data_IF_402246291095
#
_entry.id   IF_402246291095
#
_cell.length_a   1.000
_cell.length_b   1.000
_cell.length_c   1.000
_cell.angle_alpha   90.00
_cell.angle_beta   90.00
_cell.angle_gamma   90.00
#
_symmetry.space_group_name_H-M   'P 1'
#
loop_
_entity.id
_entity.type
_entity.pdbx_description
1 polymer ?
#
# COMPACT_ATOMS: atom_id res chain seq x y z
N UNK A 1 -19.34 35.32 18.19
CA UNK A 1 -18.37 34.74 18.11
C UNK A 1 -18.36 33.61 18.79
N UNK A 2 -17.23 32.91 18.16
CA UNK A 2 -16.42 31.62 18.42
C UNK A 2 -16.47 31.58 20.20
N UNK A 3 -16.62 30.54 20.75
CA UNK A 3 -16.53 30.39 22.37
C UNK A 3 -15.89 29.10 22.43
N UNK A 4 -14.93 29.31 23.92
CA UNK A 4 -14.67 27.80 24.26
C UNK A 4 -15.69 27.63 25.53
N UNK A 5 -16.18 26.49 25.90
CA UNK A 5 -17.59 26.26 26.91
C UNK A 5 -17.08 25.19 27.51
N UNK A 6 -16.35 25.46 28.95
CA UNK A 6 -16.37 24.17 29.58
C UNK A 6 -17.33 23.69 30.16
N UNK A 7 -18.01 22.63 30.55
CA UNK A 7 -19.25 21.83 31.18
C UNK A 7 -18.88 21.19 32.08
N UNK A 8 -19.62 21.33 33.24
CA UNK A 8 -19.43 20.13 34.14
C UNK A 8 -20.53 19.10 34.59
N UNK A 9 -20.50 18.54 34.50
CA UNK A 9 -22.07 17.46 34.79
C UNK A 9 -21.42 16.87 36.41
N UNK A 10 -21.85 17.46 37.62
CA UNK A 10 -21.49 16.21 38.77
C UNK A 10 -22.37 15.52 39.11
N UNK A 11 -21.76 14.60 38.96
CA UNK A 11 -22.56 12.83 39.61
C UNK A 11 -23.43 12.76 38.76
N UNK A 12 -23.82 12.50 37.54
CA UNK A 12 -23.94 11.88 36.31
C UNK A 12 -23.51 10.34 36.21
N UNK A 13 -23.76 9.40 36.29
CA UNK A 13 -23.48 8.62 35.92
C UNK A 13 -22.93 8.41 34.27
N UNK A 14 -21.89 7.40 33.95
CA UNK A 14 -21.53 7.16 32.37
C UNK A 14 -22.71 6.53 31.80
N UNK A 15 -23.54 5.62 32.01
CA UNK A 15 -24.63 4.55 31.75
C UNK A 15 -26.11 6.45 31.26
N UNK A 16 -25.71 7.22 32.24
CA UNK A 16 -26.77 8.24 32.14
C UNK A 16 -26.27 9.53 30.73
N UNK A 17 -24.74 9.74 30.89
CA UNK A 17 -24.08 10.33 29.84
C UNK A 17 -24.50 10.02 28.76
N UNK A 18 -24.15 8.52 28.74
CA UNK A 18 -24.11 7.98 27.04
C UNK A 18 -25.41 7.69 26.66
N UNK A 19 -26.79 7.27 27.37
CA UNK A 19 -28.03 8.03 27.19
C UNK A 19 -28.28 9.05 26.66
N UNK A 20 -27.77 10.06 27.68
CA UNK A 20 -27.83 11.54 26.90
C UNK A 20 -27.68 11.84 25.81
N UNK A 21 -26.27 11.90 25.43
CA UNK A 21 -25.48 11.50 24.27
C UNK A 21 -26.21 10.90 22.34
N UNK A 22 -26.31 9.64 23.32
CA UNK A 22 -26.73 9.20 22.18
C UNK A 22 -28.99 9.84 22.35
N UNK A 23 -29.31 10.24 23.08
CA UNK A 23 -31.00 10.55 22.90
C UNK A 23 -30.74 12.12 22.06
N UNK A 24 -29.81 12.84 22.41
CA UNK A 24 -29.53 14.05 21.69
C UNK A 24 -29.07 13.62 20.56
N UNK A 25 -28.33 12.95 20.18
CA UNK A 25 -27.89 12.16 18.80
C UNK A 25 -26.39 13.22 18.51
N UNK A 26 -25.43 13.81 19.46
CA UNK A 26 -24.70 14.78 19.20
C UNK A 26 -23.86 14.33 18.02
N UNK A 27 -23.73 12.89 17.90
CA UNK A 27 -22.97 12.29 16.94
C UNK A 27 -23.40 12.20 15.72
N UNK A 28 -24.20 11.74 15.82
CA UNK A 28 -25.19 11.24 14.35
C UNK A 28 -25.72 12.59 13.06
N UNK A 29 -25.90 13.78 14.49
CA UNK A 29 -26.11 14.78 14.18
C UNK A 29 -26.25 16.16 14.49
N UNK A 30 -24.61 16.39 14.67
CA UNK A 30 -23.86 17.71 15.06
C UNK A 30 -24.73 18.91 15.25
N UNK A 31 -24.96 19.60 16.10
CA UNK A 31 -25.66 20.37 16.27
C UNK A 31 -25.27 21.89 15.22
N UNK A 32 -26.29 22.68 14.79
CA UNK A 32 -25.72 23.73 14.03
C UNK A 32 -25.03 24.90 15.22
N UNK A 33 -23.40 25.03 14.37
CA UNK A 33 -22.72 25.72 15.55
C UNK A 33 -21.69 25.18 16.44
N UNK A 34 -21.83 24.15 16.18
CA UNK A 34 -20.92 23.00 16.94
C UNK A 34 -19.48 22.68 16.13
N UNK A 35 -18.58 22.81 16.71
CA UNK A 35 -17.38 22.74 16.01
C UNK A 35 -16.36 21.36 16.65
N UNK A 36 -16.29 21.81 18.03
CA UNK A 36 -15.86 20.44 18.65
C UNK A 36 -16.34 19.85 19.74
N UNK A 37 -16.50 18.65 20.50
CA UNK A 37 -16.59 18.11 21.99
C UNK A 37 -15.15 17.24 22.31
N UNK A 38 -15.01 17.95 23.64
CA UNK A 38 -14.26 16.67 24.36
C UNK A 38 -15.22 16.09 25.50
N UNK A 39 -14.63 15.14 26.12
CA UNK A 39 -15.22 14.45 27.30
C UNK A 39 -14.61 13.86 27.83
N UNK A 40 -14.05 13.74 29.16
CA UNK A 40 -13.53 13.28 30.49
C UNK A 40 -14.14 13.04 31.47
N UNK A 41 -13.44 12.04 32.19
CA UNK A 41 -13.93 12.08 33.90
C UNK A 41 -12.91 12.24 34.77
N UNK A 42 -13.36 13.46 35.99
CA UNK A 42 -12.19 13.48 37.29
C UNK A 42 -13.16 12.80 38.06
N UNK A 43 -13.14 11.95 38.75
CA UNK A 43 -14.06 10.85 40.06
C UNK A 43 -15.31 10.69 39.11
N UNK A 44 -16.47 11.15 40.32
CA UNK A 44 -17.82 10.93 39.90
C UNK A 44 -18.14 11.84 38.63
N UNK A 45 -17.14 13.15 38.44
CA UNK A 45 -17.42 14.00 37.53
C UNK A 45 -17.10 14.34 35.89
N UNK A 46 -18.49 14.14 35.10
CA UNK A 46 -18.19 14.31 33.76
C UNK A 46 -18.11 15.71 33.01
N UNK A 47 -16.62 15.70 32.55
CA UNK A 47 -16.37 17.29 32.25
C UNK A 47 -16.27 16.99 30.48
N UNK A 48 -17.01 18.28 30.44
CA UNK A 48 -16.94 18.59 28.75
C UNK A 48 -16.01 19.71 28.41
N UNK A 49 -15.68 19.86 27.45
CA UNK A 49 -15.03 21.07 26.98
C UNK A 49 -15.43 21.23 24.97
N UNK A 50 -16.07 22.03 24.92
CA UNK A 50 -17.25 22.47 23.65
C UNK A 50 -16.13 23.46 23.06
N UNK A 51 -16.38 23.31 21.34
CA UNK A 51 -15.96 24.28 20.62
C UNK A 51 -17.42 24.87 20.10
N UNK A 52 -17.92 26.10 20.01
CA UNK A 52 -18.91 26.75 19.21
C UNK A 52 -18.76 27.93 18.43
N UNK A 53 -19.57 28.06 17.65
CA UNK A 53 -20.09 29.42 16.74
C UNK A 53 -20.21 30.62 17.20
N UNK A 54 -20.87 30.22 18.52
CA UNK A 54 -21.77 31.60 19.17
C UNK A 54 -21.66 30.66 20.51
N UNK A 55 -22.44 31.41 21.63
CA UNK A 55 -23.09 31.26 22.98
C UNK A 55 -24.83 31.18 22.50
N UNK A 56 -25.14 31.61 21.97
CA UNK A 56 -26.46 31.54 21.23
C UNK A 56 -26.53 30.02 20.26
N UNK A 57 -25.25 29.68 19.79
CA UNK A 57 -25.60 28.18 18.99
C UNK A 57 -25.78 26.91 20.53
N UNK A 58 -24.76 27.47 21.22
CA UNK A 58 -25.10 26.70 22.94
C UNK A 58 -26.10 27.20 23.10
N UNK A 59 -26.85 27.72 23.77
CA UNK A 59 -27.98 28.13 24.35
C UNK A 59 -29.08 27.31 23.67
N UNK A 60 -29.05 27.38 21.93
CA UNK A 60 -30.03 26.76 21.34
C UNK A 60 -29.66 25.24 20.95
N UNK A 61 -28.88 24.33 21.54
CA UNK A 61 -28.72 23.42 21.35
C UNK A 61 -29.45 22.70 22.98
N UNK A 62 -29.32 23.77 24.01
CA UNK A 62 -29.45 23.68 25.11
C UNK A 62 -30.59 23.44 25.18
N UNK A 63 -31.65 24.53 25.04
CA UNK A 63 -33.24 24.49 24.90
C UNK A 63 -33.67 23.48 24.20
N UNK A 64 -32.95 23.26 22.85
CA UNK A 64 -33.99 22.60 21.98
C UNK A 64 -33.72 20.82 21.68
N UNK A 65 -32.28 20.43 22.44
CA UNK A 65 -31.77 19.17 22.00
C UNK A 65 -31.58 18.82 24.11
N UNK A 66 -30.80 19.07 24.34
CA UNK A 66 -30.15 18.81 25.61
C UNK A 66 -31.09 18.67 26.69
N UNK A 67 -31.60 19.11 27.15
CA UNK A 67 -32.60 19.89 27.92
C UNK A 67 -33.84 18.76 27.81
N UNK A 68 -34.68 18.72 26.89
CA UNK A 68 -35.47 17.82 26.62
C UNK A 68 -35.42 16.63 26.76
N UNK A 69 -33.98 16.27 26.62
CA UNK A 69 -33.48 14.98 26.24
C UNK A 69 -32.71 14.22 27.91
N UNK A 70 -32.83 15.62 28.97
CA UNK A 70 -31.96 15.09 29.95
C UNK A 70 -33.67 14.91 30.81
N UNK A 71 -35.00 15.52 30.56
CA UNK A 71 -35.99 15.53 31.52
C UNK A 71 -36.65 14.09 30.78
N UNK A 72 -36.88 13.52 29.97
CA UNK A 72 -36.61 12.22 29.39
C UNK A 72 -36.67 11.20 29.87
N UNK A 73 -34.96 11.10 30.33
CA UNK A 73 -33.85 10.59 30.53
C UNK A 73 -33.98 10.23 32.19
N UNK A 74 -34.66 11.67 32.66
CA UNK A 74 -34.76 11.43 34.21
C UNK A 74 -33.80 11.73 35.14
N UNK A 75 -32.35 12.82 34.02
CA UNK A 75 -31.07 13.40 34.33
C UNK A 75 -31.38 14.56 35.25
N UNK A 76 -31.15 14.37 36.53
CA UNK A 76 -32.01 16.26 37.23
C UNK A 76 -30.33 16.94 37.88
N UNK A 77 -29.37 15.89 37.36
CA UNK A 77 -27.86 16.63 36.85
C UNK A 77 -27.63 17.84 36.30
N UNK A 78 -27.76 19.02 36.97
CA UNK A 78 -27.72 20.34 36.12
C UNK A 78 -26.39 20.73 35.35
N UNK A 79 -26.23 21.19 34.28
CA UNK A 79 -24.82 21.40 33.57
C UNK A 79 -24.30 22.61 34.46
N UNK A 80 -22.76 22.49 34.91
CA UNK A 80 -22.34 24.00 35.00
C UNK A 80 -21.60 24.31 33.75
N UNK A 81 -21.74 25.53 33.38
CA UNK A 81 -21.34 25.97 32.17
C UNK A 81 -20.79 27.32 32.19
N UNK A 82 -19.10 26.89 32.13
CA UNK A 82 -18.20 28.17 31.90
C UNK A 82 -17.98 28.86 30.56
N UNK A 83 -18.07 30.01 30.18
CA UNK A 83 -17.70 30.55 28.74
C UNK A 83 -16.56 31.29 28.26
N UNK A 84 -15.25 30.72 27.62
CA UNK A 84 -14.03 31.37 27.54
C UNK A 84 -14.70 32.06 25.93
N UNK A 85 -14.01 33.32 25.35
CA UNK A 85 -13.99 33.57 23.63
C UNK A 85 -13.09 33.03 23.31
N UNK A 86 -12.97 32.29 22.26
CA UNK A 86 -12.41 31.70 21.70
C UNK A 86 -11.32 32.63 21.23
N UNK A 87 -9.82 32.43 20.88
CA UNK A 87 -8.39 32.99 20.61
C UNK A 87 -8.58 32.41 19.19
N UNK A 88 -8.75 30.95 18.93
CA UNK A 88 -8.48 30.03 17.82
C UNK A 88 -9.20 28.71 17.93
N UNK A 89 -9.81 27.64 17.52
CA UNK A 89 -10.34 26.84 17.62
C UNK A 89 -10.40 25.83 16.52
N UNK A 90 -9.28 24.71 16.11
CA UNK A 90 -8.94 24.10 15.08
C UNK A 90 -8.86 22.99 15.31
N UNK A 91 -9.78 22.01 14.48
CA UNK A 91 -9.91 20.29 14.51
C UNK A 91 -9.14 19.64 13.45
N UNK A 92 -7.92 19.52 13.94
CA UNK A 92 -7.22 18.97 12.17
C UNK A 92 -8.26 17.30 11.63
N UNK A 93 -8.43 16.24 12.24
CA UNK A 93 -9.22 15.48 12.46
C UNK A 93 -10.68 15.57 12.30
N UNK A 94 -11.76 15.60 11.43
CA UNK A 94 -12.60 15.85 11.12
C UNK A 94 -13.29 14.34 11.58
N UNK A 95 -13.99 13.54 12.71
CA UNK A 95 -14.63 12.67 13.12
C UNK A 95 -14.53 12.08 14.67
N UNK A 96 -15.01 11.44 14.70
CA UNK A 96 -14.86 11.15 16.21
C UNK A 96 -13.73 9.67 16.97
N UNK A 97 -13.04 10.28 17.27
CA UNK A 97 -11.37 9.87 17.72
C UNK A 97 -11.86 8.23 18.80
N UNK A 98 -12.70 8.89 19.59
CA UNK A 98 -13.33 7.60 20.63
C UNK A 98 -14.69 8.04 21.45
N UNK A 99 -15.34 7.16 21.30
CA UNK A 99 -16.57 7.00 22.35
C UNK A 99 -16.58 5.70 23.41
N UNK A 100 -15.59 5.79 24.31
CA UNK A 100 -16.02 4.75 25.03
C UNK A 100 -16.76 3.92 25.45
N UNK A 101 -17.80 3.03 24.96
CA UNK A 101 -19.01 2.18 25.72
C UNK A 101 -17.83 1.23 26.45
N UNK A 102 -17.72 1.11 27.68
CA UNK A 102 -17.05 0.03 28.44
C UNK A 102 -17.98 -1.25 28.55
N UNK A 103 -17.03 -2.00 27.84
CA UNK A 103 -17.37 -3.65 27.71
C UNK A 103 -17.98 -4.43 29.25
N UNK A 104 -18.86 -4.83 28.93
CA UNK A 104 -19.55 -5.53 30.51
C UNK A 104 -18.34 -6.82 30.66
N UNK A 105 -17.53 -6.31 31.95
CA UNK A 105 -17.16 -7.11 32.52
C UNK A 105 -17.58 -8.04 33.04
N UNK A 106 -17.13 -8.95 32.51
CA UNK A 106 -18.06 -10.56 33.44
C UNK A 106 -16.90 -11.17 32.80
N UNK A 107 -15.42 -11.37 33.68
CA UNK A 107 -14.29 -12.72 33.23
C UNK A 107 -14.62 -13.86 32.32
N UNK A 108 -14.60 -13.74 31.42
CA UNK A 108 -13.62 -14.43 30.25
C UNK A 108 -12.25 -13.62 29.43
N UNK A 109 -11.49 -14.62 29.19
CA UNK A 109 -10.34 -13.86 28.37
C UNK A 109 -10.70 -12.94 26.92
N UNK A 110 -10.23 -11.32 27.05
CA UNK A 110 -11.04 -11.04 26.45
C UNK A 110 -10.44 -10.89 25.15
N UNK A 111 -11.25 -10.55 23.59
CA UNK A 111 -11.66 -10.39 22.37
C UNK A 111 -9.78 -10.48 22.07
N UNK A 112 -9.33 -8.83 22.53
CA UNK A 112 -7.89 -8.58 22.39
C UNK A 112 -6.82 -9.82 22.62
N UNK A 113 -6.94 -10.40 23.90
CA UNK A 113 -6.07 -11.56 24.16
C UNK A 113 -5.91 -12.45 23.27
N UNK A 114 -7.20 -12.95 22.25
CA UNK A 114 -7.37 -13.86 21.44
C UNK A 114 -6.65 -13.12 19.92
N UNK A 115 -6.68 -12.11 19.61
CA UNK A 115 -6.16 -11.60 18.68
C UNK A 115 -4.44 -12.11 19.29
N UNK A 116 -3.73 -11.50 20.15
CA UNK A 116 -2.63 -11.01 20.53
C UNK A 116 -1.63 -12.92 20.73
N UNK A 117 -2.51 -13.70 21.20
CA UNK A 117 -1.95 -15.28 21.11
C UNK A 117 -2.16 -15.47 19.34
N UNK A 118 -3.07 -14.63 18.92
CA UNK A 118 -2.99 -15.38 17.28
C UNK A 118 -1.48 -14.90 16.69
N UNK A 119 -0.99 -13.33 16.97
CA UNK A 119 0.08 -12.58 16.91
C UNK A 119 1.79 -13.59 17.35
N UNK A 120 0.88 -13.75 18.58
CA UNK A 120 2.33 -14.55 19.14
C UNK A 120 2.51 -15.59 18.63
N UNK A 121 1.64 -16.79 18.36
CA UNK A 121 1.64 -18.10 17.50
C UNK A 121 2.41 -17.63 16.12
N UNK A 122 2.54 -16.50 15.42
CA UNK A 122 2.51 -16.54 14.44
C UNK A 122 4.27 -16.30 14.40
N UNK A 123 4.40 -15.78 14.79
CA UNK A 123 5.32 -14.60 15.44
C UNK A 123 6.82 -16.33 15.78
N UNK A 124 5.80 -17.07 16.63
CA UNK A 124 6.62 -18.20 17.05
C UNK A 124 6.76 -19.46 15.97
N UNK A 125 6.19 -19.18 14.57
CA UNK A 125 6.00 -20.15 13.79
C UNK A 125 4.80 -20.41 13.74
N UNK A 126 3.99 -20.85 15.00
CA UNK A 126 3.12 -21.83 15.13
C UNK A 126 1.97 -21.55 14.47
N UNK A 127 1.92 -21.97 12.57
CA UNK A 127 0.85 -22.02 11.92
C UNK A 127 -0.51 -22.90 12.45
N UNK A 128 -0.14 -23.98 13.05
CA UNK A 128 -1.24 -24.82 13.87
C UNK A 128 -1.98 -24.03 14.67
N UNK A 129 -1.49 -23.54 16.26
CA UNK A 129 -1.62 -22.56 16.96
C UNK A 129 -2.34 -21.50 16.45
N UNK A 130 -1.98 -20.49 15.56
CA UNK A 130 -3.15 -19.52 14.60
C UNK A 130 -4.04 -20.42 14.07
N UNK A 131 -4.12 -21.04 13.68
CA UNK A 131 -5.48 -21.52 12.76
C UNK A 131 -6.74 -22.39 13.63
N UNK A 132 -6.12 -23.02 15.34
CA UNK A 132 -7.08 -23.19 16.33
C UNK A 132 -7.97 -22.43 16.71
N UNK A 133 -7.21 -20.94 16.49
CA UNK A 133 -8.49 -19.65 16.75
C UNK A 133 -9.87 -19.35 16.27
N UNK A 134 -9.71 -19.90 14.78
CA UNK A 134 -10.31 -19.80 13.52
C UNK A 134 -12.11 -20.86 13.85
N UNK A 135 -12.83 -20.04 13.62
CA UNK A 135 -14.03 -20.72 13.57
C UNK A 135 -14.06 -21.79 12.36
N UNK A 136 -15.12 -22.35 12.14
CA UNK A 136 -15.33 -23.37 10.71
C UNK A 136 -15.75 -22.40 9.67
N UNK A 137 -16.52 -21.80 9.67
CA UNK A 137 -16.92 -20.89 9.22
C UNK A 137 -15.98 -19.30 9.07
N UNK A 138 -14.75 -19.21 9.09
CA UNK A 138 -14.22 -18.31 8.83
C UNK A 138 -13.95 -17.65 7.24
N UNK A 139 -13.73 -16.36 7.48
CA UNK A 139 -13.33 -15.74 6.02
C UNK A 139 -12.30 -14.70 6.07
N UNK A 140 -11.49 -14.90 5.70
CA UNK A 140 -10.18 -14.64 6.07
C UNK A 140 -9.53 -14.07 4.19
N UNK A 141 -9.69 -12.14 4.56
CA UNK A 141 -9.70 -10.90 3.14
C UNK A 141 -8.09 -10.76 3.33
N UNK A 142 -7.23 -10.69 2.19
CA UNK A 142 -6.09 -10.24 2.22
C UNK A 142 -6.45 -9.11 0.51
N UNK A 143 -6.18 -8.16 0.53
CA UNK A 143 -5.86 -6.88 -0.80
C UNK A 143 -5.52 -8.11 -1.94
N UNK A 144 -6.60 -8.07 -3.21
CA UNK A 144 -5.96 -9.16 -4.29
C UNK A 144 -6.01 -8.33 -5.34
N UNK A 145 -4.64 -7.03 -5.42
CA UNK A 145 -3.69 -6.61 -5.68
C UNK A 145 -2.01 -7.57 -5.26
N UNK A 146 -2.29 -8.30 -4.37
CA UNK A 146 -1.26 -8.83 -3.91
C UNK A 146 -1.01 -10.18 -4.91
N UNK A 147 -0.57 -10.86 -5.41
CA UNK A 147 -0.45 -11.70 -6.20
C UNK A 147 -1.09 -12.96 -5.78
N UNK A 148 -0.73 -13.62 -4.67
CA UNK A 148 -1.55 -14.41 -3.65
C UNK A 148 -2.71 -13.98 -2.58
N UNK A 149 -3.06 -12.94 -2.81
CA UNK A 149 -4.06 -12.22 -1.93
C UNK A 149 -5.70 -13.06 -2.43
N UNK A 150 -6.77 -12.29 -1.89
CA UNK A 150 -8.01 -12.81 -2.43
C UNK A 150 -8.92 -13.51 -0.95
N UNK A 151 -10.12 -13.47 -1.01
CA UNK A 151 -10.90 -14.23 -0.15
C UNK A 151 -10.83 -15.88 0.21
N UNK A 152 -10.10 -16.46 1.25
CA UNK A 152 -10.17 -17.56 1.88
C UNK A 152 -11.00 -18.34 2.57
N UNK A 153 -11.85 -18.96 2.76
CA UNK A 153 -12.73 -19.49 3.86
C UNK A 153 -12.12 -21.33 4.47
N UNK A 154 -12.71 -21.02 5.84
CA UNK A 154 -12.52 -22.16 6.95
C UNK A 154 -11.16 -22.22 7.28
N UNK A 155 -10.72 -22.75 8.05
CA UNK A 155 -9.30 -22.94 8.70
C UNK A 155 -8.17 -23.18 7.69
N UNK A 156 -8.67 -24.43 7.06
CA UNK A 156 -7.79 -24.73 5.16
C UNK A 156 -7.49 -23.56 4.35
N UNK A 157 -8.65 -23.20 3.88
CA UNK A 157 -8.35 -21.88 3.17
C UNK A 157 -7.42 -20.96 3.58
N UNK A 158 -7.34 -20.14 4.66
CA UNK A 158 -5.99 -19.63 5.70
C UNK A 158 -4.49 -20.54 5.64
N UNK A 159 -4.39 -21.87 5.85
CA UNK A 159 -3.57 -22.45 6.34
C UNK A 159 -3.22 -22.38 4.53
N UNK A 160 -4.15 -22.19 2.90
CA UNK A 160 -3.69 -22.17 1.78
C UNK A 160 -3.28 -21.05 1.85
N UNK A 161 -3.41 -20.25 2.08
CA UNK A 161 -2.81 -18.30 2.64
C UNK A 161 -1.27 -18.70 2.60
N UNK A 162 -1.17 -19.21 4.27
CA UNK A 162 -0.60 -18.74 4.83
C UNK A 162 0.95 -20.14 3.93
N UNK A 163 0.52 -21.20 3.13
CA UNK A 163 1.32 -21.66 2.36
C UNK A 163 1.70 -20.98 1.22
N UNK A 164 1.33 -20.33 0.58
CA UNK A 164 1.45 -19.37 -0.67
C UNK A 164 2.58 -18.30 0.21
N UNK A 165 2.29 -17.51 1.22
CA UNK A 165 2.81 -16.60 1.60
C UNK A 165 4.26 -16.78 2.26
N UNK A 166 4.38 -18.34 2.71
CA UNK A 166 5.35 -18.07 3.01
C UNK A 166 6.39 -18.85 1.47
N UNK A 167 5.72 -19.13 0.63
CA UNK A 167 6.54 -19.80 -0.27
C UNK A 167 7.00 -18.44 -1.13
N UNK A 168 6.82 -16.92 -0.89
CA UNK A 168 7.00 -15.89 -1.60
C UNK A 168 7.71 -14.92 -1.01
N UNK A 169 7.77 -15.06 0.88
CA UNK A 169 8.08 -14.07 1.54
C UNK A 169 8.93 -14.91 2.45
N UNK A 170 9.88 -14.72 1.97
CA UNK A 170 11.24 -15.64 2.77
C UNK A 170 11.47 -14.91 4.40
N UNK A 171 11.30 -13.69 4.79
CA UNK A 171 11.14 -13.49 5.70
C UNK A 171 10.04 -12.18 6.52
N UNK A 172 9.04 -12.26 7.23
CA UNK A 172 8.07 -11.34 7.75
C UNK A 172 8.03 -11.15 9.12
N UNK A 173 7.71 -10.14 9.47
CA UNK A 173 7.95 -9.81 10.35
C UNK A 173 6.47 -9.17 10.48
N UNK A 174 5.74 -9.06 11.75
CA UNK A 174 4.34 -8.70 11.43
C UNK A 174 4.58 -8.13 13.61
N UNK A 175 4.25 -6.66 13.72
CA UNK A 175 4.35 -5.87 14.40
C UNK A 175 3.15 -4.89 14.99
N UNK A 176 2.32 -5.48 15.51
CA UNK A 176 1.43 -5.15 16.30
C UNK A 176 1.36 -3.78 16.96
N UNK A 177 1.11 -2.62 16.93
CA UNK A 177 1.44 -1.33 17.58
C UNK A 177 0.40 -1.19 19.11
N UNK A 178 -1.17 -1.73 18.82
CA UNK A 178 -1.63 -1.78 19.75
C UNK A 178 -3.11 -2.71 19.50
N UNK A 179 -4.22 -3.21 20.22
CA UNK A 179 -5.22 -3.70 20.13
C UNK A 179 -6.21 -2.92 20.52
N UNK A 180 -7.47 -2.82 19.52
CA UNK A 180 -8.66 -2.01 20.02
C UNK A 180 -9.66 -3.01 19.88
N UNK A 181 -10.34 -3.07 20.67
CA UNK A 181 -11.51 -3.88 21.08
C UNK A 181 -12.93 -2.69 20.55
N UNK A 182 -13.64 -3.62 20.06
CA UNK A 182 -14.60 -2.38 18.96
C UNK A 182 -15.63 -3.46 18.72
N UNK A 183 -16.41 -3.92 19.84
CA UNK A 183 -17.46 -4.63 19.91
C UNK A 183 -16.97 -6.17 19.84
N UNK A 184 -17.49 -7.02 19.28
CA UNK A 184 -17.27 -8.30 18.34
C UNK A 184 -16.11 -8.31 17.49
N UNK A 185 -15.23 -7.34 17.84
CA UNK A 185 -14.18 -7.08 16.25
C UNK A 185 -13.31 -6.57 17.36
N UNK A 186 -11.88 -6.73 16.97
CA UNK A 186 -10.44 -6.30 17.59
C UNK A 186 -9.81 -5.55 16.53
N UNK A 187 -9.33 -4.05 16.32
CA UNK A 187 -9.00 -3.78 15.14
C UNK A 187 -7.48 -3.54 15.81
N UNK A 188 -6.66 -4.37 15.15
CA UNK A 188 -5.38 -3.87 15.28
C UNK A 188 -4.61 -3.41 13.97
N UNK A 189 -4.53 -2.09 14.55
CA UNK A 189 -2.92 -1.28 13.37
C UNK A 189 -1.39 -1.73 13.90
N UNK A 190 -0.57 -1.83 12.74
CA UNK A 190 0.71 -2.30 12.90
C UNK A 190 1.70 -2.01 12.10
N UNK A 191 2.43 -3.07 11.66
CA UNK A 191 3.68 -2.87 10.56
C UNK A 191 4.18 -3.89 10.11
N UNK A 192 3.65 -4.29 8.98
CA UNK A 192 4.36 -5.37 8.44
C UNK A 192 6.45 -5.15 7.87
N UNK A 193 6.91 -5.50 8.04
CA UNK A 193 8.36 -5.79 7.37
C UNK A 193 8.51 -7.11 6.94
N UNK A 194 8.78 -6.72 5.80
CA UNK A 194 9.81 -8.24 5.19
C UNK A 194 10.91 -8.36 3.81
N UNK A 195 10.96 -9.36 4.09
CA UNK A 195 11.96 -9.71 2.30
C UNK A 195 11.43 -11.28 1.64
N UNK A 196 10.84 -10.55 0.30
CA UNK A 196 10.93 -11.25 -0.46
C UNK A 196 11.79 -12.76 -0.94
N UNK A 197 11.01 -14.13 -1.51
CA UNK A 197 11.90 -15.06 -2.19
C UNK A 197 12.90 -14.23 -3.42
N UNK A 198 12.14 -13.52 -3.93
CA UNK A 198 12.92 -12.54 -5.36
C UNK A 198 13.87 -11.93 -4.73
N UNK A 199 13.84 -11.08 -3.20
CA UNK A 199 15.07 -10.63 -2.76
C UNK A 199 14.59 -9.19 -2.51
N UNK A 200 13.38 -8.73 -2.35
CA UNK A 200 12.52 -7.57 -2.74
C UNK A 200 12.29 -7.08 -1.36
N UNK A 201 12.13 -6.10 -0.67
CA UNK A 201 11.77 -5.85 0.66
C UNK A 201 10.78 -5.07 0.66
N UNK A 202 9.72 -4.80 1.64
CA UNK A 202 9.09 -4.08 2.36
C UNK A 202 8.63 -3.53 3.62
N UNK A 203 8.01 -2.65 3.64
CA UNK A 203 7.95 -1.90 5.39
C UNK A 203 6.98 -1.30 5.11
N UNK A 204 5.68 -1.78 5.27
CA UNK A 204 4.37 -0.80 4.90
C UNK A 204 3.31 -0.75 6.67
N UNK A 205 2.74 0.07 6.58
CA UNK A 205 1.84 -0.34 7.99
C UNK A 205 0.15 -0.84 7.48
N UNK A 206 -0.16 -1.91 8.32
CA UNK A 206 -1.33 -2.25 8.32
C UNK A 206 -2.43 -1.85 9.51
N UNK A 207 -3.72 -2.47 8.88
CA UNK A 207 -4.64 -2.59 9.93
C UNK A 207 -5.28 -3.50 9.56
N UNK A 208 -5.38 -4.44 10.83
CA UNK A 208 -6.15 -6.13 10.79
C UNK A 208 -7.41 -5.70 11.45
N UNK A 209 -8.29 -6.22 11.05
CA UNK A 209 -10.20 -6.70 11.86
C UNK A 209 -9.99 -8.07 11.43
N UNK A 210 -10.07 -8.32 12.87
CA UNK A 210 -10.45 -9.72 13.71
C UNK A 210 -11.77 -9.71 14.36
N UNK A 211 -12.59 -10.35 13.88
CA UNK A 211 -13.87 -10.37 14.12
C UNK A 211 -14.26 -11.48 14.51
N UNK A 212 -14.52 -11.55 15.74
CA UNK A 212 -15.08 -13.05 16.79
C UNK A 212 -16.49 -13.18 17.47
N UNK A 213 -16.89 -14.52 17.42
CA UNK A 213 -17.75 -15.19 17.90
C UNK A 213 -16.95 -16.07 19.03
N UNK A 214 -17.94 -16.28 20.34
CA UNK A 214 -17.79 -17.38 21.48
C UNK A 214 -16.29 -17.40 21.64
N UNK A 215 -15.28 -16.87 21.21
CA UNK A 215 -14.16 -16.75 21.40
C UNK A 215 -13.41 -17.23 20.23
N UNK A 216 -14.10 -17.38 18.87
CA UNK A 216 -13.41 -18.28 17.77
C UNK A 216 -13.01 -16.73 16.68
N UNK A 217 -12.52 -16.85 15.83
CA UNK A 217 -12.34 -16.01 14.77
C UNK A 217 -13.22 -16.53 13.75
N UNK A 218 -14.20 -15.68 13.32
CA UNK A 218 -15.24 -15.48 12.12
C UNK A 218 -15.12 -15.02 10.97
N UNK A 219 -13.85 -13.88 11.13
CA UNK A 219 -13.56 -13.32 10.21
C UNK A 219 -12.10 -12.44 10.27
N UNK A 220 -10.98 -12.19 9.31
CA UNK A 220 -10.13 -11.67 9.21
C UNK A 220 -9.94 -10.91 8.41
N UNK A 221 -9.45 -9.69 8.34
CA UNK A 221 -9.44 -8.68 7.05
C UNK A 221 -8.31 -8.00 7.46
N UNK A 222 -7.66 -8.13 6.47
CA UNK A 222 -6.05 -7.06 6.03
C UNK A 222 -6.36 -5.81 5.51
N UNK A 223 -5.94 -4.90 5.87
CA UNK A 223 -5.69 -3.14 4.43
C UNK A 223 -4.50 -2.98 5.23
N UNK A 224 -3.78 -2.78 3.97
CA UNK A 224 -2.95 -2.62 4.11
C UNK A 224 -2.19 -1.52 2.33
N UNK A 225 -1.45 -0.69 2.44
CA UNK A 225 -1.01 -0.31 0.94
C UNK A 225 -0.11 -1.53 0.19
N UNK A 226 -0.47 -2.14 -0.48
CA UNK A 226 -0.34 -3.21 -1.15
C UNK A 226 0.79 -3.41 -2.32
N UNK A 227 0.90 -1.29 -2.82
CA UNK A 227 1.67 -1.44 -3.85
C UNK A 227 3.41 -2.38 -3.72
N UNK A 228 3.64 -1.23 -2.20
CA UNK A 228 5.59 -1.57 -1.94
C UNK A 228 5.58 -3.39 -1.86
N UNK A 229 4.37 -3.63 -1.11
CA UNK A 229 4.23 -5.11 -1.40
C UNK A 229 4.31 -6.08 -2.93
N UNK A 230 3.55 -5.80 -3.38
CA UNK A 230 3.27 -6.08 -5.12
C UNK A 230 4.88 -5.48 -5.41
N UNK A 231 5.40 -4.14 -5.49
CA UNK A 231 6.97 -4.00 -5.92
C UNK A 231 8.29 -5.17 -5.49
N UNK A 232 8.10 -5.47 -4.26
CA UNK A 232 9.14 -6.34 -3.55
C UNK A 232 8.96 -7.59 -4.25
N UNK A 233 7.40 -8.08 -4.99
CA UNK A 233 7.30 -9.15 -5.24
C UNK A 233 7.70 -9.22 -6.53
N UNK A 234 7.82 -8.54 -7.28
CA UNK A 234 7.83 -8.54 -8.78
C UNK A 234 9.28 -9.10 -9.15
N UNK A 235 10.24 -9.16 -9.91
CA UNK A 235 10.98 -9.66 -10.61
C UNK A 235 12.13 -8.46 -10.45
N UNK A 236 13.47 -8.27 -10.11
CA UNK A 236 13.85 -7.12 -10.33
C UNK A 236 14.70 -6.93 -11.44
N UNK A 237 13.77 -6.67 -12.26
CA UNK A 237 13.92 -5.70 -13.86
C UNK A 237 15.15 -4.88 -13.66
N UNK A 238 15.90 -4.21 -12.86
CA UNK A 238 16.45 -3.03 -13.14
C UNK A 238 17.90 -4.01 -12.71
N UNK A 239 17.64 -5.06 -12.03
CA UNK A 239 19.37 -5.61 -11.89
C UNK A 239 19.09 -7.02 -12.96
N UNK A 240 18.29 -7.54 -13.93
CA UNK A 240 18.16 -7.95 -15.33
C UNK A 240 18.10 -6.89 -16.33
N UNK A 241 17.88 -5.48 -16.52
CA UNK A 241 18.58 -4.86 -17.37
C UNK A 241 19.58 -4.42 -17.37
N UNK A 242 20.08 -3.95 -16.06
CA UNK A 242 21.58 -3.56 -16.32
C UNK A 242 22.92 -4.61 -16.10
N UNK A 243 22.36 -5.92 -15.88
CA UNK A 243 23.03 -7.04 -16.85
C UNK A 243 22.58 -6.97 -18.15
N UNK A 244 21.67 -6.97 -18.89
CA UNK A 244 21.41 -7.05 -19.65
C UNK A 244 22.58 -5.76 -21.01
N UNK A 245 22.56 -4.98 -20.39
CA UNK A 245 23.45 -3.93 -21.09
C UNK A 245 24.37 -3.87 -20.92
N UNK A 246 24.84 -4.03 -19.63
CA UNK A 246 26.49 -4.12 -19.16
C UNK A 246 26.98 -5.33 -19.91
N UNK A 247 26.79 -6.52 -19.86
CA UNK A 247 27.43 -7.86 -19.66
C UNK A 247 27.06 -7.88 -21.60
N UNK A 248 25.52 -7.76 -21.94
CA UNK A 248 25.37 -8.61 -23.33
C UNK A 248 25.83 -7.59 -24.15
N UNK A 249 24.95 -6.18 -24.04
CA UNK A 249 25.39 -5.49 -25.41
C UNK A 249 26.71 -4.28 -25.01
N UNK A 250 27.08 -3.62 -23.98
CA UNK A 250 28.46 -3.39 -24.05
C UNK A 250 30.08 -4.31 -23.76
N UNK A 251 29.67 -4.86 -22.93
CA UNK A 251 30.80 -6.38 -22.87
C UNK A 251 30.98 -7.49 -23.71
N UNK A 252 29.31 -7.58 -24.90
CA UNK A 252 29.24 -9.01 -25.32
C UNK A 252 29.19 -10.23 -25.15
N UNK A 253 29.05 -10.14 -24.04
CA UNK A 253 29.00 -11.59 -23.25
C UNK A 253 27.72 -12.48 -23.47
N UNK A 254 27.24 -12.55 -24.58
CA UNK A 254 26.04 -12.97 -25.38
C UNK A 254 25.80 -14.24 -23.93
N UNK A 255 26.29 -15.30 -23.78
CA UNK A 255 26.22 -16.44 -23.03
C UNK A 255 25.21 -15.82 -21.83
N UNK A 256 25.29 -14.68 -21.72
CA UNK A 256 24.86 -14.23 -20.15
C UNK A 256 23.18 -14.21 -20.55
N UNK A 257 22.80 -14.34 -22.13
CA UNK A 257 21.16 -14.50 -22.31
C UNK A 257 20.79 -15.54 -22.04
N UNK A 258 21.27 -16.72 -22.26
CA UNK A 258 20.78 -18.09 -21.24
C UNK A 258 20.05 -17.97 -19.93
N UNK A 259 20.86 -17.07 -19.09
CA UNK A 259 20.20 -17.11 -17.57
C UNK A 259 19.13 -15.67 -17.88
N UNK A 260 19.22 -14.67 -18.79
CA UNK A 260 18.38 -13.16 -18.43
C UNK A 260 17.41 -13.73 -19.34
N UNK A 261 17.25 -14.27 -20.17
CA UNK A 261 15.93 -14.65 -21.02
C UNK A 261 15.69 -15.80 -21.59
N UNK A 262 14.05 -15.62 -20.93
CA UNK A 262 13.58 -16.89 -21.87
C UNK A 262 13.54 -17.45 -23.38
N UNK A 263 13.94 -19.43 -23.10
CA UNK A 263 13.86 -19.58 -23.95
C UNK A 263 13.05 -18.79 -25.38
N UNK A 264 11.80 -18.82 -25.22
CA UNK A 264 10.65 -18.27 -26.06
C UNK A 264 10.33 -16.73 -26.23
N UNK A 265 11.68 -15.99 -25.56
CA UNK A 265 12.15 -14.74 -25.93
C UNK A 265 11.46 -13.62 -26.95
N UNK A 266 10.70 -13.09 -26.86
CA UNK A 266 10.10 -12.06 -28.71
C UNK A 266 10.78 -10.88 -28.23
N UNK A 267 11.65 -10.43 -29.01
CA UNK A 267 12.19 -8.72 -29.39
C UNK A 267 11.05 -8.12 -30.49
N UNK A 268 9.94 -7.19 -30.61
CA UNK A 268 9.16 -6.51 -31.60
C UNK A 268 9.75 -5.05 -31.86
N UNK A 269 10.59 -5.36 -32.52
CA UNK A 269 11.63 -4.35 -33.56
C UNK A 269 10.85 -3.51 -34.44
N UNK A 270 11.40 -2.45 -34.67
CA UNK A 270 10.95 -1.52 -36.05
C UNK A 270 11.05 -2.22 -37.62
N UNK A 271 12.24 -3.60 -37.40
CA UNK A 271 12.69 -4.16 -38.54
C UNK A 271 11.69 -5.55 -38.87
N UNK A 272 10.67 -5.55 -37.73
CA UNK A 272 10.00 -7.00 -37.55
C UNK A 272 10.41 -8.18 -36.21
N UNK A 273 9.11 -8.80 -35.78
CA UNK A 273 9.38 -9.53 -34.29
C UNK A 273 10.41 -10.64 -34.53
N UNK A 274 11.39 -10.44 -33.73
CA UNK A 274 12.63 -11.84 -33.27
C UNK A 274 12.05 -12.17 -32.60
N UNK A 275 12.45 -14.41 -32.80
CA UNK A 275 11.63 -15.21 -31.92
C UNK A 275 12.93 -15.91 -31.54
N UNK A 276 13.03 -16.25 -30.23
CA UNK A 276 14.14 -17.06 -29.23
C UNK A 276 15.60 -16.54 -29.04
N UNK A 277 15.80 -16.14 -27.98
CA UNK A 277 17.34 -16.08 -27.13
C UNK A 277 18.31 -15.88 -28.17
N UNK A 278 18.65 -17.14 -28.97
CA UNK A 278 19.28 -17.27 -30.09
C UNK A 278 19.46 -16.32 -30.86
N UNK A 279 18.26 -16.45 -31.77
CA UNK A 279 18.03 -15.10 -32.82
C UNK A 279 18.27 -13.76 -32.22
N UNK A 280 18.32 -13.49 -30.77
CA UNK A 280 18.53 -12.19 -29.75
C UNK A 280 19.92 -11.82 -30.09
N UNK A 281 21.09 -13.00 -29.82
CA UNK A 281 22.12 -13.06 -29.67
C UNK A 281 23.07 -12.83 -30.89
N UNK A 282 22.39 -13.29 -32.19
CA UNK A 282 23.26 -13.26 -33.32
C UNK A 282 23.05 -11.63 -33.76
N UNK A 283 21.40 -10.77 -33.56
CA UNK A 283 21.46 -9.86 -33.67
C UNK A 283 22.65 -8.97 -32.77
N UNK A 284 22.61 -9.21 -31.72
CA UNK A 284 23.63 -8.27 -30.70
C UNK A 284 25.07 -7.89 -31.31
N UNK A 285 25.50 -9.67 -31.82
CA UNK A 285 26.92 -10.11 -32.09
C UNK A 285 26.67 -9.61 -33.52
N UNK A 286 25.99 -9.57 -34.38
CA UNK A 286 26.28 -8.50 -35.74
C UNK A 286 26.22 -6.69 -35.53
N UNK A 287 25.35 -6.66 -34.79
CA UNK A 287 25.17 -5.17 -34.30
C UNK A 287 26.83 -4.40 -33.91
N UNK A 288 27.47 -5.76 -32.86
CA UNK A 288 28.73 -4.78 -32.10
C UNK A 288 29.46 -5.12 -33.28
N UNK A 289 29.40 -6.21 -34.32
CA UNK A 289 30.59 -5.65 -35.20
C UNK A 289 30.25 -4.60 -36.44
N UNK A 290 29.37 -4.29 -35.96
CA UNK A 290 29.29 -3.24 -36.85
C UNK A 290 29.65 -1.55 -36.17
N UNK A 291 29.28 -1.69 -35.04
CA UNK A 291 29.71 -0.69 -33.80
C UNK A 291 30.38 -1.07 -32.76
N UNK A 292 31.71 -1.63 -32.99
CA UNK A 292 32.76 -2.16 -31.83
C UNK A 292 32.84 -1.27 -30.83
N UNK A 293 32.52 -0.12 -29.91
CA UNK A 293 32.66 0.49 -28.91
C UNK A 293 31.08 1.29 -28.92
N UNK A 294 30.15 0.93 -29.01
CA UNK A 294 28.83 0.58 -28.66
C UNK A 294 29.01 0.93 -26.63
N UNK A 295 28.10 1.55 -26.22
CA UNK A 295 28.03 1.80 -24.70
C UNK A 295 26.14 2.46 -24.86
N UNK A 296 25.58 1.75 -24.23
CA UNK A 296 24.75 1.88 -23.76
C UNK A 296 24.42 2.12 -22.08
N UNK A 297 23.74 3.14 -21.84
CA UNK A 297 23.52 3.83 -20.27
C UNK A 297 22.11 4.13 -20.05
N UNK A 298 21.54 2.83 -18.83
CA UNK A 298 20.23 2.91 -18.90
C UNK A 298 20.20 4.57 -17.36
N UNK A 299 18.82 5.57 -17.65
CA UNK A 299 18.47 6.83 -17.61
C UNK A 299 17.60 6.50 -16.90
N UNK A 300 16.80 5.47 -17.04
CA UNK A 300 15.21 5.88 -15.98
C UNK A 300 14.48 4.10 -16.05
N UNK A 301 13.76 3.64 -14.88
CA UNK A 301 13.14 2.36 -14.89
C UNK A 301 12.17 2.06 -14.02
N UNK A 302 11.19 2.01 -14.55
CA UNK A 302 9.52 2.08 -13.83
C UNK A 302 9.29 0.58 -14.17
N UNK A 303 8.53 -0.05 -13.22
CA UNK A 303 8.42 -1.57 -12.76
C UNK A 303 7.41 -1.62 -12.62
N UNK A 304 6.08 -2.26 -12.96
CA UNK A 304 4.88 -2.32 -12.67
C UNK A 304 4.05 -4.36 -12.78
N UNK A 305 4.47 -4.70 -11.62
CA UNK A 305 3.99 -5.83 -12.14
C UNK A 305 4.81 -6.88 -12.68
N UNK A 306 4.27 -7.46 -13.88
CA UNK A 306 5.87 -8.22 -14.90
C UNK A 306 5.55 -7.44 -15.79
N UNK A 307 5.77 -6.18 -15.88
CA UNK A 307 5.92 -5.46 -17.30
C UNK A 307 7.18 -4.05 -16.35
N UNK A 308 8.12 -3.66 -17.46
CA UNK A 308 9.28 -2.77 -16.81
C UNK A 308 9.08 -1.72 -18.45
N UNK A 309 9.35 -0.47 -18.08
CA UNK A 309 9.46 0.13 -18.85
C UNK A 309 10.80 0.98 -18.55
N UNK A 310 11.74 1.28 -19.39
CA UNK A 310 12.98 1.74 -19.26
C UNK A 310 13.18 2.93 -20.40
N UNK A 311 13.93 3.98 -19.92
CA UNK A 311 14.84 4.51 -20.84
C UNK A 311 16.39 4.47 -20.94
N UNK A 312 16.86 3.93 -22.33
CA UNK A 312 18.36 3.48 -22.67
C UNK A 312 19.05 5.18 -23.55
N UNK A 313 19.81 5.00 -23.49
CA UNK A 313 20.77 6.21 -24.49
C UNK A 313 22.02 5.27 -24.87
N UNK A 314 21.98 5.29 -25.87
CA UNK A 314 23.15 4.39 -26.94
C UNK A 314 24.20 5.15 -27.64
N UNK A 315 25.27 5.04 -27.46
CA UNK A 315 26.51 5.76 -28.61
C UNK A 315 27.24 4.52 -29.11
N UNK A 316 27.73 5.20 -29.97
CA UNK A 316 28.90 4.16 -30.57
C UNK A 316 29.59 5.26 -32.07
N UNK A 317 30.42 4.42 -33.08
CA UNK A 317 30.59 4.72 -34.48
C UNK A 317 30.47 3.40 -35.23
N UNK A 318 29.21 4.15 -36.45
CA UNK A 318 29.34 2.98 -37.29
C UNK A 318 30.61 2.66 -38.16
N UNK A 319 31.04 1.43 -38.13
CA UNK A 319 32.39 1.48 -38.96
C UNK A 319 32.43 0.13 -39.44
N UNK A 320 31.41 -0.57 -39.30
CA UNK A 320 30.98 -2.33 -39.80
C UNK A 320 29.88 -2.19 -40.46
N UNK A 321 29.43 -2.76 -42.19
CA UNK A 321 28.70 -2.64 -42.48
C UNK A 321 26.90 -3.76 -42.54
N UNK A 322 27.04 -4.29 -40.98
CA UNK A 322 26.21 -4.83 -40.26
C UNK A 322 24.78 -4.47 -40.08
N UNK A 323 24.73 -3.36 -40.11
CA UNK A 323 24.03 -2.05 -40.01
C UNK A 323 22.78 -2.33 -41.34
N UNK A 324 22.65 -2.71 -42.50
CA UNK A 324 22.24 -3.21 -43.76
C UNK A 324 22.57 -1.72 -44.75
N UNK A 325 23.88 -1.56 -44.53
CA UNK A 325 24.25 -0.22 -44.96
C UNK A 325 25.97 0.08 -45.16
N UNK A 326 26.45 0.29 -45.92
CA UNK A 326 27.48 0.44 -45.68
C UNK A 326 28.12 1.14 -44.52
N UNK A 327 29.51 0.91 -43.85
CA UNK A 327 30.04 1.71 -42.68
C UNK A 327 30.99 3.22 -43.42
N UNK A 328 30.02 4.11 -42.19
CA UNK A 328 30.08 5.77 -42.64
C UNK A 328 31.30 6.29 -41.93
N UNK A 329 31.57 5.68 -40.69
CA UNK A 329 32.99 6.00 -40.08
C UNK A 329 32.63 6.91 -38.85
N UNK A 330 31.02 7.30 -38.98
CA UNK A 330 30.52 8.85 -37.89
C UNK A 330 29.93 7.86 -36.68
N UNK A 331 30.18 8.81 -35.99
CA UNK A 331 29.20 8.92 -34.66
C UNK A 331 27.96 8.98 -34.29
N UNK A 332 27.52 8.50 -33.49
CA UNK A 332 25.92 8.59 -33.45
C UNK A 332 25.80 8.29 -31.71
N UNK A 333 24.97 9.22 -31.14
CA UNK A 333 23.77 9.21 -29.77
C UNK A 333 22.28 9.32 -30.42
N UNK A 334 22.07 7.72 -29.71
CA UNK A 334 19.88 7.87 -29.43
C UNK A 334 19.68 7.60 -28.04
N UNK A 335 18.50 8.19 -28.17
CA UNK A 335 17.76 7.50 -27.14
C UNK A 335 16.45 6.83 -27.11
N UNK A 336 16.08 5.74 -26.75
CA UNK A 336 15.22 4.42 -26.67
C UNK A 336 14.46 4.43 -25.29
N UNK A 337 13.31 4.34 -26.16
CA UNK A 337 12.15 4.24 -25.02
C UNK A 337 11.62 2.37 -25.20
N UNK A 338 11.61 2.02 -24.49
CA UNK A 338 11.51 0.38 -24.18
C UNK A 338 10.55 -0.28 -23.29
N UNK A 339 9.55 -1.07 -23.41
CA UNK A 339 8.40 -1.68 -22.64
C UNK A 339 9.35 -3.18 -22.43
N UNK A 340 9.09 -4.00 -21.72
CA UNK A 340 9.87 -5.00 -21.16
C UNK A 340 8.45 -6.14 -20.42
N UNK A 341 8.33 -7.34 -20.30
CA UNK A 341 7.59 -8.40 -19.89
C UNK A 341 8.95 -9.00 -19.28
N UNK A 342 8.36 -9.90 -17.71
CA UNK A 342 8.92 -10.63 -17.34
C UNK A 342 8.51 -12.14 -16.83
N UNK A 343 8.68 -12.81 -17.46
CA UNK A 343 8.21 -14.33 -16.74
C UNK A 343 9.32 -15.06 -16.01
N UNK A 344 8.70 -15.74 -14.81
CA UNK A 344 9.74 -16.83 -14.14
C UNK A 344 11.06 -15.69 -13.63
N UNK A 345 11.28 -14.66 -13.57
CA UNK A 345 12.45 -14.13 -13.23
C UNK A 345 13.28 -13.98 -14.31
N UNK A 346 13.04 -13.73 -15.82
CA UNK A 346 13.47 -13.71 -17.18
C UNK A 346 12.73 -13.12 -17.91
N UNK A 347 13.02 -11.91 -18.62
CA UNK A 347 12.64 -11.40 -20.06
C UNK A 347 11.86 -12.28 -20.86
N UNK A 348 10.99 -12.23 -21.09
CA UNK A 348 10.23 -13.33 -21.81
C UNK A 348 9.55 -12.35 -23.02
N UNK A 349 9.01 -10.99 -23.40
CA UNK A 349 9.00 -9.92 -24.43
C UNK A 349 9.34 -8.82 -24.69
N UNK A 350 9.39 -7.92 -25.55
CA UNK A 350 10.16 -6.90 -25.56
C UNK A 350 9.79 -5.35 -26.59
N UNK A 351 9.43 -4.32 -26.40
CA UNK A 351 9.08 -3.54 -27.28
C UNK A 351 9.50 -1.96 -27.40
N UNK A 352 10.35 -1.71 -28.63
CA UNK A 352 10.91 -0.81 -28.57
C UNK A 352 10.78 0.57 -29.79
N UNK A 353 10.78 1.37 -29.00
CA UNK A 353 11.40 2.57 -30.02
C UNK A 353 12.68 2.88 -29.75
N UNK A 354 13.80 2.25 -30.89
CA UNK A 354 15.00 2.13 -31.03
C UNK A 354 16.12 3.91 -31.14
N UNK A 355 15.03 5.06 -32.49
CA UNK A 355 15.74 6.06 -32.20
C UNK A 355 16.30 6.17 -33.49
N UNK A 356 15.75 5.21 -34.15
CA UNK A 356 16.49 4.50 -35.49
C UNK A 356 16.42 5.65 -36.47
N UNK A 357 15.76 7.03 -36.35
CA UNK A 357 15.84 7.80 -37.27
C UNK A 357 16.71 8.91 -36.73
N UNK A 358 16.38 9.11 -35.66
CA UNK A 358 18.00 10.26 -35.59
C UNK A 358 18.95 9.37 -35.64
N UNK A 359 19.07 8.29 -35.52
CA UNK A 359 20.60 7.39 -35.99
C UNK A 359 20.85 7.65 -37.44
N UNK A 360 20.05 7.25 -38.38
CA UNK A 360 19.98 7.56 -39.60
C UNK A 360 20.77 8.54 -40.08
N UNK A 361 20.28 9.93 -39.92
CA UNK A 361 20.45 11.10 -40.01
C UNK A 361 21.82 11.57 -39.38
N UNK A 362 22.43 11.27 -38.08
CA UNK A 362 23.58 11.09 -37.66
C UNK A 362 24.86 10.38 -38.33
N UNK A 363 24.35 9.38 -39.39
CA UNK A 363 25.24 8.48 -39.67
C UNK A 363 25.30 9.05 -40.91
N UNK A 364 24.16 10.08 -41.47
CA UNK A 364 24.16 10.22 -42.64
C UNK A 364 23.61 9.58 -43.88
N UNK A 365 22.86 8.27 -43.56
CA UNK A 365 22.45 7.87 -44.51
C UNK A 365 20.40 8.71 -44.78
N UNK A 366 20.35 9.06 -43.74
CA UNK A 366 19.29 10.45 -43.93
C UNK A 366 19.84 11.30 -44.53
N UNK A 367 19.70 12.29 -45.25
CA UNK A 367 20.14 13.54 -45.04
C UNK A 367 19.14 14.90 -44.62
N UNK A 368 20.09 15.88 -44.04
CA UNK A 368 19.08 16.59 -43.19
C UNK A 368 18.77 17.90 -44.57
N UNK A 369 17.73 18.31 -45.01
CA UNK A 369 18.05 19.78 -45.40
C UNK A 369 18.61 20.89 -44.93
N UNK A 370 19.47 21.52 -45.60
CA UNK A 370 20.53 22.51 -45.26
C UNK A 370 19.14 23.79 -45.65
N UNK A 371 19.07 24.37 -44.50
CA UNK A 371 18.34 25.91 -44.25
C UNK A 371 18.93 26.91 -45.59
N UNK A 372 18.05 27.37 -46.14
CA UNK A 372 18.14 27.51 -47.33
C UNK A 372 18.64 29.63 -47.69
#
# INVERSE_FOLDING_TARGET
MAVIVEVTLRGITREQYDALRERVGWVQRPPEGGIAHLTWWEGEDCHNLDGWASEEAFGAFGEHRLVPAMIELGIDQQPVAVFHQAHEVYTPEAGIVAATEIPDVAATTGNADVARSGYAAFAAGDIPGVLSLFAEDLVWTVPDSVPFGGVYSGPQGAADFFTALMRNVAELDVRPDRYIEAGDTVVVPGRHRGRTVAGGSFDVPFVHLWTLRNGRVTSFTEVMDSAPVVQALAPDAEAILTRMFDEIINQGRLEIADELFAEDYVDHGPMGDISGRETFKQLVAQWRDAVPDVHCRISDVVAQGDLCAWVVRTTGTHTGDGLGFPATGKRFETLSANIGRFRDGRAAEHWSEQGLFPMLVQVGVIPVPQPA
#
